data_IF_674290250229
#
_entry.id   IF_674290250229
#
_cell.length_a   1.000
_cell.length_b   1.000
_cell.length_c   1.000
_cell.angle_alpha   90.00
_cell.angle_beta   90.00
_cell.angle_gamma   90.00
#
_symmetry.space_group_name_H-M   'P 1'
#
loop_
_entity.id
_entity.type
_entity.pdbx_description
1 polymer ?
#
# COMPACT_ATOMS: atom_id res chain seq x y z
N UNK A 1 -7.40 26.33 -55.90
CA UNK A 1 -6.26 26.67 -55.48
C UNK A 1 -5.54 26.07 -54.39
N UNK A 2 -4.81 25.16 -55.07
CA UNK A 2 -3.56 24.16 -54.32
C UNK A 2 -2.22 24.89 -53.88
N UNK A 3 -2.38 25.04 -52.58
CA UNK A 3 -0.67 25.21 -52.31
C UNK A 3 0.27 23.77 -51.40
N UNK A 4 0.79 23.18 -52.37
CA UNK A 4 2.06 22.25 -51.81
C UNK A 4 3.20 22.69 -51.02
N UNK A 5 3.81 22.10 -50.17
CA UNK A 5 4.08 20.41 -49.96
C UNK A 5 5.02 20.06 -49.13
N UNK A 6 6.03 19.40 -48.36
CA UNK A 6 6.69 18.56 -47.71
C UNK A 6 6.75 18.90 -46.36
N UNK A 7 7.13 18.11 -45.47
CA UNK A 7 7.58 16.58 -45.57
C UNK A 7 8.72 16.13 -44.31
N UNK A 8 8.42 15.18 -43.77
CA UNK A 8 9.29 14.50 -43.68
C UNK A 8 9.28 13.11 -42.96
N UNK A 9 9.48 11.46 -43.02
CA UNK A 9 9.10 10.88 -42.26
C UNK A 9 10.49 10.41 -42.11
N UNK A 10 11.23 9.76 -40.69
CA UNK A 10 11.95 9.41 -40.39
C UNK A 10 11.45 8.05 -40.23
N UNK A 11 12.00 6.64 -40.63
CA UNK A 11 12.00 5.47 -39.74
C UNK A 11 13.10 5.36 -39.71
N UNK A 12 13.14 4.48 -38.67
CA UNK A 12 14.91 4.14 -38.11
C UNK A 12 14.28 2.68 -37.73
N UNK A 13 14.29 1.38 -38.06
CA UNK A 13 14.61 0.01 -37.94
C UNK A 13 15.98 -0.43 -36.74
N UNK A 14 15.90 -0.48 -36.20
CA UNK A 14 16.47 -1.55 -35.20
C UNK A 14 16.14 -2.93 -34.65
N UNK A 15 16.56 -3.63 -35.66
CA UNK A 15 16.27 -5.70 -35.48
C UNK A 15 17.21 -5.83 -34.88
N UNK A 16 16.91 -7.04 -33.91
CA UNK A 16 18.25 -8.29 -33.41
C UNK A 16 19.66 -7.79 -32.69
N UNK A 17 20.19 -8.48 -31.74
CA UNK A 17 19.72 -9.92 -31.15
C UNK A 17 20.73 -10.17 -29.40
N UNK A 18 20.67 -11.06 -29.14
CA UNK A 18 20.65 -11.70 -28.06
C UNK A 18 22.76 -11.64 -27.96
N UNK A 19 22.80 -11.64 -26.51
CA UNK A 19 23.97 -12.38 -25.55
C UNK A 19 24.27 -11.75 -24.34
N UNK A 20 24.20 -13.14 -23.67
CA UNK A 20 24.72 -12.89 -22.34
C UNK A 20 25.99 -13.06 -21.98
N UNK A 21 26.78 -12.32 -20.78
CA UNK A 21 27.86 -12.04 -20.86
C UNK A 21 27.77 -12.14 -19.09
N UNK A 22 28.46 -13.22 -18.52
CA UNK A 22 28.30 -13.30 -17.32
C UNK A 22 29.63 -12.97 -16.72
N UNK A 23 29.91 -11.96 -15.86
CA UNK A 23 31.39 -11.37 -15.71
C UNK A 23 31.73 -11.59 -14.22
N UNK A 24 32.02 -13.03 -13.70
CA UNK A 24 32.81 -12.88 -12.54
C UNK A 24 34.24 -12.43 -12.16
N UNK A 25 33.95 -11.17 -11.01
CA UNK A 25 35.39 -10.46 -10.87
C UNK A 25 36.36 -11.91 -9.75
N UNK A 26 36.76 -12.50 -10.24
CA UNK A 26 38.39 -13.03 -8.76
C UNK A 26 38.85 -12.24 -8.62
N UNK A 27 39.94 -12.57 -7.45
CA UNK A 27 40.64 -12.38 -6.67
C UNK A 27 41.39 -11.92 -7.25
N UNK A 28 42.44 -10.63 -7.13
CA UNK A 28 43.87 -10.39 -6.86
C UNK A 28 44.68 -10.27 -5.97
N UNK A 29 45.30 -11.33 -5.71
CA UNK A 29 46.58 -11.17 -4.40
C UNK A 29 47.80 -10.12 -5.03
N UNK A 30 47.84 -9.16 -3.74
CA UNK A 30 49.27 -8.72 -3.53
C UNK A 30 49.84 -9.14 -2.33
N UNK A 31 50.94 -9.91 -2.93
CA UNK A 31 52.06 -10.31 -1.11
C UNK A 31 53.28 -9.42 -1.90
N UNK A 32 53.50 -8.74 -0.59
CA UNK A 32 54.75 -7.92 0.10
C UNK A 32 55.08 -7.53 1.00
N UNK A 33 55.94 -8.87 1.78
CA UNK A 33 56.71 -9.10 2.38
C UNK A 33 57.91 -8.47 2.71
N UNK A 34 57.85 -7.33 3.65
CA UNK A 34 59.15 -7.26 4.17
C UNK A 34 59.58 -6.88 5.59
N UNK A 35 60.06 -7.14 6.04
CA UNK A 35 60.29 -7.50 7.65
C UNK A 35 61.07 -6.44 8.74
N UNK A 36 60.97 -6.00 9.36
CA UNK A 36 61.65 -5.54 10.41
C UNK A 36 61.20 -5.17 12.06
N UNK A 37 62.33 -6.10 12.80
CA UNK A 37 61.78 -6.46 14.28
C UNK A 37 61.60 -4.65 15.12
N UNK A 38 61.59 -4.80 16.43
CA UNK A 38 61.86 -5.07 17.41
C UNK A 38 61.01 -4.45 18.87
N UNK A 39 60.96 -5.31 19.89
CA UNK A 39 61.07 -5.32 21.50
C UNK A 39 59.92 -4.15 22.08
N UNK A 40 59.54 -5.11 23.22
CA UNK A 40 59.21 -4.99 24.30
C UNK A 40 57.58 -3.85 24.67
N UNK A 41 56.85 -4.36 25.51
CA UNK A 41 55.99 -3.68 26.24
C UNK A 41 54.67 -4.15 26.66
N UNK A 42 55.27 -5.14 27.76
CA UNK A 42 54.76 -5.41 28.99
C UNK A 42 52.96 -6.17 29.13
N UNK A 43 52.63 -6.93 29.56
CA UNK A 43 51.25 -7.51 29.50
C UNK A 43 51.02 -6.64 30.97
N UNK A 44 49.84 -6.03 31.07
CA UNK A 44 49.04 -6.09 32.32
C UNK A 44 47.90 -6.69 32.02
N UNK A 45 47.57 -7.82 32.81
CA UNK A 45 46.18 -8.67 32.72
C UNK A 45 44.79 -7.87 33.91
N UNK A 46 44.12 -7.43 33.61
CA UNK A 46 43.05 -6.99 34.39
C UNK A 46 41.48 -7.61 33.84
N UNK A 47 40.96 -8.72 33.96
CA UNK A 47 40.00 -9.29 33.86
C UNK A 47 38.44 -8.56 34.05
N UNK A 48 37.66 -8.57 32.96
CA UNK A 48 36.34 -8.07 32.59
C UNK A 48 36.13 -8.84 31.29
N UNK A 49 35.54 -10.06 31.75
CA UNK A 49 34.56 -10.97 30.94
C UNK A 49 33.47 -10.23 31.35
N UNK A 50 32.83 -9.60 30.95
CA UNK A 50 31.72 -9.11 30.81
C UNK A 50 30.85 -9.99 29.45
N UNK A 51 30.02 -10.94 30.19
CA UNK A 51 29.26 -11.73 29.79
C UNK A 51 28.27 -10.87 28.82
N UNK A 52 28.79 -11.14 27.06
CA UNK A 52 27.37 -10.45 26.25
C UNK A 52 26.44 -11.48 26.50
N UNK A 53 25.39 -11.31 27.37
CA UNK A 53 23.99 -12.07 27.31
C UNK A 53 23.20 -11.68 25.93
N UNK A 54 23.85 -12.56 25.16
CA UNK A 54 22.52 -12.72 23.60
C UNK A 54 21.37 -13.66 24.85
N UNK A 55 20.65 -12.87 24.93
CA UNK A 55 18.94 -12.86 24.92
C UNK A 55 18.86 -13.18 23.86
N UNK A 56 19.39 -14.67 23.09
CA UNK A 56 17.85 -15.07 22.07
C UNK A 56 17.12 -15.57 22.83
N UNK A 57 15.90 -14.15 23.01
CA UNK A 57 14.66 -14.34 22.99
C UNK A 57 13.95 -15.51 22.31
N UNK A 58 13.93 -16.71 22.92
CA UNK A 58 13.20 -18.23 22.47
C UNK A 58 12.02 -16.85 22.16
N UNK A 59 11.80 -16.70 20.53
CA UNK A 59 10.58 -16.13 20.20
C UNK A 59 9.84 -17.20 20.16
N UNK A 60 8.71 -17.00 21.26
CA UNK A 60 7.65 -18.13 21.09
C UNK A 60 7.33 -18.40 19.68
N UNK A 61 7.40 -19.86 19.64
CA UNK A 61 7.39 -20.30 18.52
C UNK A 61 5.77 -20.99 17.72
N UNK A 62 5.02 -19.45 18.09
CA UNK A 62 3.88 -19.25 17.77
C UNK A 62 3.31 -17.81 17.52
N UNK A 63 4.03 -16.79 17.80
CA UNK A 63 4.12 -15.65 17.75
C UNK A 63 4.88 -14.73 16.48
N UNK A 64 4.96 -15.38 15.19
CA UNK A 64 5.89 -15.33 14.31
C UNK A 64 5.49 -14.55 13.20
N UNK A 65 6.02 -14.29 12.14
CA UNK A 65 5.42 -14.23 10.73
C UNK A 65 6.98 -14.36 9.52
N UNK A 66 6.78 -15.43 8.68
CA UNK A 66 7.71 -15.88 8.01
C UNK A 66 7.24 -15.36 6.61
N UNK A 67 9.06 -15.16 5.91
CA UNK A 67 8.79 -14.74 4.07
C UNK A 67 10.18 -15.99 3.93
N UNK A 68 9.60 -16.17 2.81
CA UNK A 68 10.66 -17.81 2.14
C UNK A 68 11.06 -16.97 0.86
N UNK A 69 12.45 -16.15 1.12
CA UNK A 69 13.61 -15.57 0.39
C UNK A 69 13.46 -16.55 -1.40
N UNK A 70 14.03 -17.92 -0.74
CA UNK A 70 14.27 -18.83 -1.80
C UNK A 70 12.88 -19.27 -2.90
N UNK A 71 12.40 -19.69 -2.43
CA UNK A 71 10.59 -19.50 -3.03
C UNK A 71 10.12 -18.30 -3.42
N UNK A 72 10.73 -17.26 -2.99
CA UNK A 72 10.13 -15.83 -3.85
C UNK A 72 11.45 -15.64 -4.68
N UNK A 73 12.57 -16.63 -5.24
CA UNK A 73 13.33 -16.21 -6.31
C UNK A 73 14.22 -14.90 -6.19
N UNK A 74 14.39 -14.52 -4.86
CA UNK A 74 15.43 -13.60 -4.54
C UNK A 74 16.33 -13.86 -4.31
N UNK A 75 17.66 -13.27 -4.96
CA UNK A 75 19.23 -13.15 -4.86
C UNK A 75 19.87 -12.50 -4.13
N UNK A 76 21.18 -13.10 -3.79
CA UNK A 76 22.25 -12.09 -2.66
C UNK A 76 21.86 -11.09 -1.82
N UNK A 77 20.27 -11.91 -1.00
CA UNK A 77 19.96 -11.08 0.12
C UNK A 77 20.64 -11.21 1.40
N UNK A 78 20.99 -10.44 1.98
CA UNK A 78 21.74 -10.52 3.11
C UNK A 78 21.10 -9.56 4.85
N UNK A 79 19.66 -9.30 4.40
CA UNK A 79 18.74 -8.78 5.59
C UNK A 79 17.81 -8.27 4.73
N UNK A 80 16.39 -8.89 5.10
CA UNK A 80 14.66 -9.06 4.91
C UNK A 80 14.59 -8.50 6.69
N UNK A 81 13.34 -7.35 6.27
CA UNK A 81 12.61 -6.65 7.24
C UNK A 81 11.31 -7.03 6.46
N UNK A 82 10.18 -6.97 7.52
CA UNK A 82 8.98 -7.01 7.98
C UNK A 82 8.19 -5.63 8.00
N UNK A 83 7.23 -5.14 7.30
CA UNK A 83 6.64 -4.38 7.64
C UNK A 83 4.92 -4.51 7.87
N UNK A 84 4.63 -4.29 9.23
CA UNK A 84 3.08 -4.97 9.56
C UNK A 84 2.72 -3.73 9.81
N UNK A 85 1.38 -2.73 9.92
CA UNK A 85 0.39 -1.93 10.04
C UNK A 85 -1.33 -2.56 9.98
N UNK A 86 -2.26 -1.71 10.81
CA UNK A 86 -3.80 -1.67 10.71
C UNK A 86 -4.19 -1.37 9.27
N UNK A 87 -4.48 -2.31 8.52
CA UNK A 87 -5.64 -2.02 6.95
C UNK A 87 -6.68 -0.44 7.35
N UNK A 88 -7.48 -0.34 8.55
CA UNK A 88 -7.92 0.93 8.79
C UNK A 88 -6.65 2.27 8.90
N UNK A 89 -5.46 2.02 8.76
CA UNK A 89 -4.67 3.34 9.54
C UNK A 89 -4.46 3.44 10.67
N UNK A 90 -5.03 3.15 11.61
CA UNK A 90 -4.71 2.97 12.80
C UNK A 90 -3.33 2.48 13.65
N UNK A 91 -3.21 3.07 14.55
CA UNK A 91 -2.02 2.26 15.59
C UNK A 91 -0.56 2.00 14.84
N UNK A 92 0.50 1.70 15.38
CA UNK A 92 1.66 2.01 15.32
C UNK A 92 1.75 1.72 13.87
N UNK A 93 2.59 3.07 12.94
CA UNK A 93 2.80 2.63 11.18
C UNK A 93 3.91 2.15 11.17
N UNK A 94 4.85 1.34 10.16
CA UNK A 94 6.44 1.17 10.09
C UNK A 94 7.18 2.09 9.88
N UNK A 95 8.35 1.80 9.97
CA UNK A 95 9.48 2.73 10.39
C UNK A 95 10.49 2.04 9.11
N UNK A 96 10.43 2.54 7.63
CA UNK A 96 10.51 1.32 6.44
C UNK A 96 12.33 1.12 6.81
N UNK A 97 12.31 -0.39 6.67
CA UNK A 97 13.28 -0.81 7.36
C UNK A 97 14.20 -1.07 8.30
N UNK A 98 14.09 -0.70 9.37
CA UNK A 98 14.50 0.29 10.40
C UNK A 98 15.03 -1.25 11.08
N UNK A 99 15.67 -0.95 12.35
CA UNK A 99 16.10 -2.23 13.39
C UNK A 99 15.17 -3.21 13.71
N UNK A 100 14.25 -2.28 13.93
CA UNK A 100 12.52 -2.81 14.66
C UNK A 100 11.71 -3.84 13.86
N UNK A 101 12.09 -3.60 12.56
CA UNK A 101 11.47 -4.48 11.51
C UNK A 101 12.39 -5.70 10.75
N UNK A 102 13.28 -5.58 11.35
CA UNK A 102 14.67 -6.60 10.79
C UNK A 102 14.21 -8.24 11.06
N UNK A 103 13.96 -8.82 10.01
CA UNK A 103 13.69 -10.35 10.16
C UNK A 103 15.12 -11.05 10.86
N UNK A 104 14.76 -12.22 11.67
CA UNK A 104 15.91 -13.21 11.66
C UNK A 104 16.03 -14.16 10.42
N UNK A 105 16.79 -14.07 9.80
CA UNK A 105 17.07 -14.51 8.05
C UNK A 105 18.23 -15.48 8.24
N UNK A 106 17.50 -17.22 7.78
CA UNK A 106 18.07 -18.28 7.33
C UNK A 106 18.49 -18.19 6.22
N UNK A 107 19.84 -18.25 5.69
CA UNK A 107 20.21 -18.33 4.35
C UNK A 107 20.62 -19.24 3.84
N UNK A 108 20.80 -20.54 4.59
CA UNK A 108 20.76 -21.75 4.17
C UNK A 108 19.45 -22.73 4.17
N UNK A 109 18.61 -22.05 4.96
CA UNK A 109 16.92 -22.74 4.65
C UNK A 109 16.05 -21.32 3.64
N UNK A 110 16.91 -20.58 3.51
CA UNK A 110 16.37 -19.05 2.84
C UNK A 110 14.99 -18.39 3.95
N UNK A 111 14.52 -19.09 4.99
CA UNK A 111 13.77 -18.24 5.43
C UNK A 111 13.83 -17.20 6.59
N UNK A 112 13.42 -16.15 6.57
CA UNK A 112 12.67 -14.83 7.09
C UNK A 112 12.20 -15.05 8.22
N UNK A 113 12.44 -15.05 9.68
CA UNK A 113 11.33 -14.89 10.64
C UNK A 113 10.97 -13.69 11.15
N UNK A 114 10.33 -12.88 11.45
CA UNK A 114 9.99 -11.71 12.20
C UNK A 114 9.25 -11.97 13.60
N UNK A 115 9.63 -11.46 14.42
CA UNK A 115 9.01 -11.46 15.54
C UNK A 115 7.63 -10.05 15.99
N UNK A 116 6.31 -10.67 15.83
CA UNK A 116 5.27 -9.72 15.82
C UNK A 116 5.36 -8.50 17.35
N UNK A 117 5.69 -9.36 17.84
CA UNK A 117 5.79 -8.20 19.66
C UNK A 117 6.59 -6.99 19.41
N UNK A 118 7.51 -7.34 17.83
CA UNK A 118 8.29 -5.81 17.37
C UNK A 118 7.42 -4.66 16.96
N UNK A 119 5.97 -4.77 16.22
CA UNK A 119 5.44 -4.09 15.81
C UNK A 119 4.69 -2.97 16.18
N UNK A 120 4.91 -3.06 18.10
CA UNK A 120 3.92 -2.16 18.59
C UNK A 120 2.27 -2.59 18.65
N UNK A 121 1.59 -3.38 17.85
CA UNK A 121 0.29 -3.96 17.56
C UNK A 121 0.18 -5.30 18.54
N UNK A 122 -0.88 -5.43 19.26
CA UNK A 122 -1.33 -6.30 19.80
C UNK A 122 -1.97 -7.55 18.80
N UNK A 123 -1.14 -8.07 18.54
CA UNK A 123 -2.01 -8.90 17.39
C UNK A 123 -2.59 -10.38 18.28
N UNK A 124 -3.48 -10.80 17.82
CA UNK A 124 -4.33 -11.92 18.33
C UNK A 124 -4.48 -12.87 17.33
N UNK A 125 -4.44 -14.34 17.87
CA UNK A 125 -4.93 -15.59 16.70
C UNK A 125 -6.53 -15.24 15.92
N UNK A 126 -7.35 -14.87 16.88
CA UNK A 126 -8.81 -14.66 16.52
C UNK A 126 -8.90 -13.02 15.50
N UNK A 127 -7.63 -12.24 15.85
CA UNK A 127 -7.95 -11.50 14.92
C UNK A 127 -7.99 -11.49 13.24
N UNK A 128 -9.60 -11.10 12.48
CA UNK A 128 -9.81 -11.00 11.47
C UNK A 128 -8.96 -10.79 10.38
N UNK A 129 -8.95 -9.77 8.95
CA UNK A 129 -8.38 -9.71 8.31
C UNK A 129 -7.76 -8.08 8.58
N UNK A 130 -7.51 -7.57 9.59
CA UNK A 130 -7.05 -6.26 9.82
C UNK A 130 -5.61 -5.56 9.58
N UNK A 131 -5.02 -6.28 9.21
CA UNK A 131 -3.40 -5.97 9.11
C UNK A 131 -2.89 -6.39 7.71
N UNK A 132 -1.71 -5.50 6.98
CA UNK A 132 -1.31 -5.58 5.87
C UNK A 132 0.09 -5.87 6.66
N UNK A 133 0.29 -6.67 5.62
CA UNK A 133 2.53 -6.98 5.69
C UNK A 133 2.93 -6.67 4.46
N UNK A 134 4.40 -6.58 4.43
CA UNK A 134 5.43 -6.35 3.16
C UNK A 134 6.19 -6.86 3.77
N UNK A 135 6.80 -7.56 2.68
CA UNK A 135 8.45 -7.57 2.89
C UNK A 135 9.41 -7.34 2.11
N UNK A 136 10.57 -6.76 2.89
CA UNK A 136 11.42 -6.20 1.64
C UNK A 136 13.12 -6.35 2.00
N UNK A 137 13.68 -6.54 0.97
CA UNK A 137 14.99 -6.89 1.18
C UNK A 137 16.17 -5.83 0.92
N UNK A 138 17.69 -5.86 1.26
CA UNK A 138 18.64 -4.85 1.22
C UNK A 138 19.27 -4.99 -0.42
N UNK A 139 18.81 -5.83 -1.38
CA UNK A 139 18.35 -5.63 -2.57
C UNK A 139 17.70 -4.70 -2.84
N UNK A 140 16.56 -4.32 -2.37
CA UNK A 140 15.59 -3.54 -3.24
C UNK A 140 14.27 -4.31 -3.48
N UNK A 141 14.47 -5.68 -3.11
CA UNK A 141 13.29 -6.54 -3.51
C UNK A 141 12.32 -5.92 -2.24
N UNK A 142 11.10 -6.09 -2.70
CA UNK A 142 9.85 -5.60 -1.78
C UNK A 142 8.60 -6.77 -2.24
N UNK A 143 7.60 -7.27 -1.86
CA UNK A 143 6.23 -8.02 -1.94
C UNK A 143 5.65 -6.91 -2.45
N UNK A 144 4.70 -7.32 -2.64
CA UNK A 144 3.25 -6.37 -2.83
C UNK A 144 2.66 -6.48 -1.33
N UNK A 145 1.76 -5.60 -1.42
CA UNK A 145 1.20 -5.72 -0.10
C UNK A 145 -0.01 -7.03 0.30
N UNK A 146 -0.01 -7.50 1.55
CA UNK A 146 -0.44 -8.85 1.38
C UNK A 146 -1.69 -8.24 2.48
N UNK A 147 -2.50 -9.09 2.75
CA UNK A 147 -3.39 -9.07 3.92
C UNK A 147 -3.20 -9.70 4.84
N UNK A 148 -3.33 -9.70 5.87
CA UNK A 148 -3.10 -10.60 7.16
C UNK A 148 -4.16 -11.02 8.57
N UNK A 149 -4.72 -12.17 8.73
CA UNK A 149 -5.23 -12.28 9.96
C UNK A 149 -4.15 -12.84 11.01
N UNK A 150 -5.47 -12.66 11.82
CA UNK A 150 -4.26 -13.94 13.03
C UNK A 150 -4.40 -15.46 12.81
N UNK A 151 -4.82 -15.95 11.87
CA UNK A 151 -4.29 -17.36 11.03
C UNK A 151 -3.39 -17.50 10.35
N UNK A 152 -2.98 -16.31 10.00
CA UNK A 152 -1.51 -16.10 9.29
C UNK A 152 -0.12 -16.34 10.38
N UNK A 153 -0.78 -16.13 11.66
CA UNK A 153 0.15 -16.41 12.67
C UNK A 153 0.93 -17.67 12.73
N UNK A 154 2.71 -17.89 12.51
CA UNK A 154 3.38 -18.97 12.27
C UNK A 154 3.46 -19.38 10.63
N UNK A 155 2.46 -18.89 10.02
CA UNK A 155 2.42 -19.01 8.30
C UNK A 155 4.01 -18.04 7.76
N UNK A 156 3.87 -18.94 6.64
CA UNK A 156 4.93 -18.58 5.67
C UNK A 156 4.21 -17.70 4.31
N UNK A 157 5.06 -16.58 4.07
CA UNK A 157 4.82 -15.90 2.73
C UNK A 157 5.43 -16.39 1.58
N UNK A 158 5.50 -15.88 0.97
CA UNK A 158 6.31 -16.25 -0.39
C UNK A 158 5.99 -15.02 -1.46
N UNK A 159 6.75 -14.73 -2.85
CA UNK A 159 6.59 -14.01 -3.87
C UNK A 159 6.20 -15.39 -4.72
N UNK A 160 5.03 -14.92 -5.77
CA UNK A 160 4.78 -16.46 -6.52
C UNK A 160 5.56 -16.30 -8.05
N UNK A 161 6.42 -14.95 -7.98
CA UNK A 161 6.93 -15.15 -9.45
C UNK A 161 6.05 -14.49 -10.41
N UNK A 162 4.65 -13.85 -10.24
CA UNK A 162 3.79 -13.15 -10.93
C UNK A 162 4.18 -11.69 -10.25
N UNK A 163 3.73 -10.61 -11.33
CA UNK A 163 3.84 -9.47 -11.14
C UNK A 163 2.80 -8.64 -11.36
N UNK A 164 1.96 -7.71 -10.23
CA UNK A 164 0.89 -7.06 -10.21
C UNK A 164 1.47 -5.55 -10.41
N UNK A 165 0.41 -4.74 -10.90
CA UNK A 165 0.61 -3.23 -11.45
C UNK A 165 0.58 -2.69 -9.95
N UNK A 166 1.53 -1.61 -9.61
CA UNK A 166 1.45 -1.21 -8.53
C UNK A 166 0.56 0.09 -8.69
N UNK A 167 -0.22 0.08 -7.51
CA UNK A 167 -1.30 0.57 -7.27
C UNK A 167 -1.34 2.39 -6.71
N UNK A 168 -0.72 2.95 -6.30
CA UNK A 168 0.48 3.84 -5.90
C UNK A 168 1.19 4.56 -7.32
N UNK A 169 1.86 3.79 -8.25
CA UNK A 169 2.31 4.22 -9.22
C UNK A 169 2.14 3.15 -10.10
N UNK A 170 1.53 3.21 -10.93
CA UNK A 170 0.90 2.18 -12.36
C UNK A 170 1.96 1.92 -13.13
N UNK A 171 3.04 2.62 -13.61
CA UNK A 171 4.05 2.32 -14.45
C UNK A 171 5.21 1.51 -13.70
N UNK A 172 4.89 1.60 -12.58
CA UNK A 172 5.49 0.32 -11.30
C UNK A 172 4.84 -1.41 -11.42
N UNK A 173 5.66 -2.33 -10.95
CA UNK A 173 5.27 -3.55 -10.74
C UNK A 173 5.65 -4.17 -9.37
N UNK A 174 4.59 -4.70 -8.81
CA UNK A 174 4.75 -5.13 -7.47
C UNK A 174 5.07 -6.87 -8.03
N UNK A 175 5.77 -7.34 -6.69
CA UNK A 175 6.07 -8.95 -6.86
C UNK A 175 4.41 -9.80 -5.71
N UNK A 176 3.85 -10.55 -7.06
CA UNK A 176 2.42 -10.53 -5.84
C UNK A 176 3.01 -11.87 -5.08
N UNK A 177 2.83 -11.45 -3.79
CA UNK A 177 2.84 -12.59 -2.78
C UNK A 177 1.49 -13.42 -1.92
N UNK A 178 1.87 -14.48 -1.34
CA UNK A 178 1.09 -15.58 -1.01
C UNK A 178 1.62 -15.89 0.00
N UNK A 179 0.49 -16.09 1.25
CA UNK A 179 0.69 -17.30 2.19
C UNK A 179 0.34 -18.35 1.89
N UNK A 180 1.07 -19.20 2.57
CA UNK A 180 1.38 -20.71 2.47
C UNK A 180 -0.20 -21.79 2.99
N UNK A 181 -0.33 -21.14 3.57
CA UNK A 181 -1.50 -22.25 4.74
C UNK A 181 -2.83 -21.25 4.91
N UNK A 182 -3.10 -20.43 4.63
CA UNK A 182 -4.31 -19.16 4.54
C UNK A 182 -4.52 -18.53 3.17
N UNK A 183 -4.92 -19.06 2.54
CA UNK A 183 -5.98 -18.76 1.56
C UNK A 183 -6.75 -18.14 1.04
N UNK A 184 -7.58 -17.97 2.81
CA UNK A 184 -8.33 -16.37 3.05
C UNK A 184 -7.76 -14.85 2.85
N UNK A 185 -6.55 -14.83 2.94
CA UNK A 185 -5.64 -13.95 3.25
C UNK A 185 -5.04 -13.97 1.79
N UNK A 186 -3.98 -12.76 0.80
CA UNK A 186 -3.55 -12.91 0.31
C UNK A 186 -3.04 -11.33 -0.49
N UNK A 187 -2.90 -11.13 -1.88
CA UNK A 187 -2.15 -10.17 -2.27
C UNK A 187 -3.78 -9.08 -2.33
N UNK A 188 -3.49 -7.84 -1.18
CA UNK A 188 -4.37 -6.69 -1.36
C UNK A 188 -5.30 -6.69 -2.32
N UNK A 189 -6.22 -6.71 -2.68
CA UNK A 189 -7.26 -6.30 -3.81
C UNK A 189 -7.50 -4.30 -3.89
N UNK A 190 -6.89 -4.20 -4.89
CA UNK A 190 -6.74 -2.54 -4.76
C UNK A 190 -7.43 -2.33 -6.76
N UNK A 191 -7.61 -0.82 -6.73
CA UNK A 191 -7.97 -0.67 -8.17
C UNK A 191 -7.34 0.45 -8.41
N UNK A 192 -6.03 0.03 -9.45
CA UNK A 192 -4.93 0.79 -9.84
C UNK A 192 -5.51 1.68 -10.84
N UNK A 193 -4.92 3.17 -10.72
CA UNK A 193 -5.03 4.73 -11.15
C UNK A 193 -4.86 4.04 -13.02
N UNK A 194 -4.74 3.13 -13.07
CA UNK A 194 -5.25 2.67 -14.94
C UNK A 194 -6.27 2.02 -14.88
N UNK A 195 -6.99 2.07 -13.68
CA UNK A 195 -8.55 1.39 -13.86
C UNK A 195 -8.21 -0.04 -14.13
N UNK A 196 -7.25 -0.89 -13.27
CA UNK A 196 -7.57 -2.54 -13.40
C UNK A 196 -7.65 -2.56 -11.87
N UNK A 197 -7.71 -3.82 -11.59
CA UNK A 197 -8.62 -4.46 -10.37
C UNK A 197 -7.31 -5.45 -10.11
N UNK A 198 -6.55 -5.70 -8.84
CA UNK A 198 -4.92 -6.09 -8.67
C UNK A 198 -5.46 -6.61 -7.21
N UNK A 199 -4.80 -7.98 -7.07
CA UNK A 199 -4.86 -8.86 -5.93
C UNK A 199 -6.46 -9.21 -5.85
N UNK A 200 -6.33 -10.08 -4.86
CA UNK A 200 -7.49 -10.91 -4.26
C UNK A 200 -7.96 -11.07 -3.06
N UNK A 201 -7.03 -10.13 -1.85
CA UNK A 201 -7.87 -10.29 -0.58
C UNK A 201 -8.01 -8.75 -0.18
N UNK A 202 -9.21 -9.09 0.74
CA UNK A 202 -9.58 -7.85 1.75
C UNK A 202 -9.68 -7.73 2.57
N UNK A 203 -9.39 -6.55 3.38
CA UNK A 203 -9.25 -5.99 4.83
C UNK A 203 -10.56 -6.50 5.37
N UNK A 204 -10.84 -6.80 7.16
CA UNK A 204 -12.27 -7.01 7.19
C UNK A 204 -13.11 -5.60 7.09
N UNK A 205 -14.40 -6.05 6.56
CA UNK A 205 -15.48 -4.68 6.18
C UNK A 205 -14.95 -4.40 5.00
N UNK A 206 -14.17 -3.99 4.04
CA UNK A 206 -14.73 -4.15 2.61
C UNK A 206 -15.00 -4.95 1.93
N UNK A 207 -15.19 -4.56 0.34
CA UNK A 207 -15.97 -5.36 -0.17
C UNK A 207 -16.01 -4.51 -1.94
N UNK A 208 -16.23 -5.10 -2.39
CA UNK A 208 -15.96 -4.62 -4.03
C UNK A 208 -16.56 -2.86 -4.43
N UNK A 209 -17.90 -3.09 -3.41
CA UNK A 209 -18.68 -1.56 -3.35
C UNK A 209 -17.48 -0.66 -2.66
N UNK A 210 -16.88 -0.65 -1.42
CA UNK A 210 -16.33 0.23 -1.25
C UNK A 210 -14.35 0.18 -1.65
N UNK A 211 -14.46 -0.64 -1.87
CA UNK A 211 -12.63 -0.84 -3.42
C UNK A 211 -13.50 0.43 -4.42
N UNK A 212 -14.78 0.34 -4.84
CA UNK A 212 -14.46 1.48 -5.92
C UNK A 212 -15.01 2.77 -5.28
N UNK A 213 -15.67 2.54 -4.35
CA UNK A 213 -15.93 3.96 -3.53
C UNK A 213 -14.57 4.65 -3.44
N UNK A 214 -13.45 3.53 -2.65
CA UNK A 214 -12.23 4.22 -2.11
C UNK A 214 -11.70 5.17 -3.80
N UNK A 215 -11.65 4.20 -4.84
CA UNK A 215 -11.27 4.63 -5.97
C UNK A 215 -11.60 5.99 -6.34
N UNK A 216 -13.20 6.07 -6.70
CA UNK A 216 -13.72 7.58 -6.95
C UNK A 216 -13.85 8.71 -5.64
N UNK A 217 -13.03 8.18 -4.90
CA UNK A 217 -13.12 9.20 -3.56
C UNK A 217 -11.42 10.08 -4.04
N UNK A 218 -11.05 9.16 -4.12
CA UNK A 218 -9.58 9.94 -4.61
C UNK A 218 -9.32 10.58 -6.14
N UNK A 219 -10.17 9.77 -6.95
CA UNK A 219 -9.98 10.95 -8.73
C UNK A 219 -11.16 10.95 -8.87
N UNK A 220 -12.37 11.21 -8.06
CA UNK A 220 -13.70 11.89 -8.37
C UNK A 220 -13.75 13.33 -9.48
N UNK A 221 -12.28 14.38 -9.13
CA UNK A 221 -12.30 15.49 -10.52
C UNK A 221 -11.16 14.99 -11.37
N UNK A 222 -10.88 13.65 -11.99
CA UNK A 222 -10.06 13.52 -13.00
C UNK A 222 -11.07 12.61 -13.67
N UNK A 223 -11.09 13.34 -14.98
CA UNK A 223 -11.96 12.44 -16.25
C UNK A 223 -11.09 11.42 -16.11
N UNK A 224 -9.51 11.43 -16.70
CA UNK A 224 -9.60 10.27 -17.24
C UNK A 224 -9.46 9.07 -16.54
N UNK A 225 -9.17 9.16 -14.95
CA UNK A 225 -9.58 8.04 -14.00
C UNK A 225 -10.88 7.85 -13.77
N UNK A 226 -11.62 8.54 -13.85
CA UNK A 226 -13.01 8.29 -13.62
C UNK A 226 -13.62 8.09 -15.28
N UNK A 227 -12.99 7.68 -16.03
CA UNK A 227 -13.54 7.21 -17.34
C UNK A 227 -13.76 5.94 -16.79
N UNK A 228 -12.97 5.09 -16.32
CA UNK A 228 -12.79 3.29 -16.16
C UNK A 228 -13.96 3.27 -15.36
N UNK A 229 -15.03 4.31 -14.71
CA UNK A 229 -16.12 4.19 -13.45
C UNK A 229 -16.98 2.46 -14.22
N UNK A 230 -17.58 2.50 -15.40
CA UNK A 230 -18.25 1.48 -16.38
C UNK A 230 -17.76 0.59 -15.94
N UNK A 231 -16.81 0.32 -16.42
CA UNK A 231 -15.59 -1.14 -16.73
C UNK A 231 -15.59 -1.71 -15.47
N UNK A 232 -15.34 -0.92 -14.29
CA UNK A 232 -15.10 -1.20 -12.90
C UNK A 232 -15.99 -1.96 -12.32
N UNK A 233 -17.49 -1.33 -12.69
CA UNK A 233 -18.72 -1.37 -12.21
C UNK A 233 -19.27 -2.89 -12.64
N UNK A 234 -18.89 -3.02 -14.16
CA UNK A 234 -19.42 -4.62 -14.69
C UNK A 234 -18.05 -5.54 -14.16
N UNK A 235 -16.80 -5.18 -13.80
CA UNK A 235 -15.81 -6.26 -13.84
C UNK A 235 -16.45 -6.75 -11.80
N UNK A 236 -16.91 -5.41 -11.19
CA UNK A 236 -16.83 -5.76 -9.89
C UNK A 236 -18.39 -6.18 -9.55
N UNK A 237 -19.18 -6.18 -10.29
CA UNK A 237 -20.34 -6.55 -10.30
C UNK A 237 -21.24 -6.23 -9.21
N UNK A 238 -20.94 -4.47 -8.76
CA UNK A 238 -21.54 -3.97 -8.08
C UNK A 238 -22.45 -2.78 -8.24
N UNK A 239 -23.85 -2.90 -7.94
CA UNK A 239 -24.65 -1.59 -8.61
C UNK A 239 -23.69 0.09 -8.27
N UNK A 240 -24.41 1.02 -9.09
CA UNK A 240 -23.77 2.47 -9.12
C UNK A 240 -24.90 3.40 -7.59
N UNK A 241 -25.72 2.78 -7.22
CA UNK A 241 -26.57 2.84 -5.65
C UNK A 241 -25.84 2.28 -4.69
N UNK A 242 -25.25 0.82 -4.41
CA UNK A 242 -24.43 0.72 -2.96
C UNK A 242 -23.03 0.69 -3.18
N UNK A 243 -22.29 1.39 -4.23
CA UNK A 243 -21.25 1.95 -4.36
C UNK A 243 -21.32 3.46 -4.05
N UNK A 244 -22.22 4.48 -4.57
CA UNK A 244 -22.81 5.66 -3.50
C UNK A 244 -23.01 5.96 -2.37
N UNK A 245 -23.65 4.34 -1.55
CA UNK A 245 -23.62 4.05 -0.15
C UNK A 245 -22.53 4.22 0.38
N UNK A 246 -21.38 3.58 0.07
CA UNK A 246 -20.47 3.41 0.48
C UNK A 246 -19.35 4.46 0.16
N UNK A 247 -19.57 5.35 -0.17
CA UNK A 247 -18.78 6.88 -0.58
C UNK A 247 -19.10 7.62 0.60
N UNK A 248 -20.76 7.67 0.60
CA UNK A 248 -21.44 8.39 1.95
C UNK A 248 -20.51 7.93 3.63
N UNK A 249 -20.55 6.41 3.75
CA UNK A 249 -20.34 5.93 4.81
C UNK A 249 -18.75 6.50 4.78
N UNK A 250 -17.88 5.57 4.06
CA UNK A 250 -16.39 6.29 3.87
C UNK A 250 -16.35 7.73 4.14
N UNK A 251 -16.74 8.59 3.68
CA UNK A 251 -16.72 10.48 4.31
C UNK A 251 -17.00 10.76 5.63
N UNK A 252 -18.40 10.04 5.85
CA UNK A 252 -18.67 10.40 7.25
C UNK A 252 -17.79 9.83 8.47
N UNK A 253 -17.58 8.49 8.13
CA UNK A 253 -16.49 7.63 8.87
C UNK A 253 -15.32 8.40 9.26
N UNK A 254 -14.66 8.68 8.11
CA UNK A 254 -13.61 9.88 8.32
C UNK A 254 -13.86 10.85 8.65
N UNK A 255 -14.69 11.99 8.89
CA UNK A 255 -14.86 13.05 9.01
C UNK A 255 -14.79 13.90 7.34
N UNK A 256 -14.68 13.93 6.76
CA UNK A 256 -13.63 14.38 5.39
C UNK A 256 -14.04 15.77 5.18
N UNK A 257 -13.92 16.43 5.54
CA UNK A 257 -14.02 18.24 5.19
C UNK A 257 -14.43 18.46 3.71
N UNK A 258 -13.71 17.92 2.88
CA UNK A 258 -14.63 18.05 0.94
C UNK A 258 -15.99 17.27 0.84
N UNK A 259 -16.15 16.29 1.78
CA UNK A 259 -17.65 15.43 1.93
C UNK A 259 -18.67 16.27 0.71
N UNK A 260 -18.65 17.29 1.48
CA UNK A 260 -20.20 18.58 0.23
C UNK A 260 -19.65 18.58 -1.42
N UNK A 261 -18.09 18.26 -1.24
CA UNK A 261 -17.69 18.30 -3.19
C UNK A 261 -17.86 16.92 -4.01
N UNK A 262 -17.41 16.24 -2.76
CA UNK A 262 -16.53 14.40 -3.29
C UNK A 262 -18.42 13.99 -3.40
N UNK A 263 -19.27 14.20 -2.67
CA UNK A 263 -19.89 13.58 -2.35
C UNK A 263 -21.37 13.47 -3.66
N UNK A 264 -21.38 14.72 -4.30
CA UNK A 264 -22.06 15.05 -5.02
C UNK A 264 -21.41 15.27 -6.63
N UNK A 265 -20.20 15.00 -6.71
CA UNK A 265 -19.02 14.91 -7.65
C UNK A 265 -19.81 13.29 -8.26
N UNK A 266 -19.14 12.35 -7.14
CA UNK A 266 -19.48 11.27 -7.73
C UNK A 266 -20.81 10.67 -8.24
N UNK A 267 -21.70 11.21 -7.26
CA UNK A 267 -23.05 10.83 -7.33
C UNK A 267 -23.32 11.48 -8.87
N UNK A 268 -22.92 12.19 -9.68
CA UNK A 268 -22.93 13.10 -11.10
C UNK A 268 -21.89 11.75 -11.77
N UNK A 269 -21.51 11.31 -11.70
CA UNK A 269 -20.40 10.54 -12.60
C UNK A 269 -21.27 8.79 -12.52
N UNK A 270 -21.76 8.29 -11.09
CA UNK A 270 -22.60 7.28 -11.16
C UNK A 270 -23.39 7.51 -12.11
N UNK A 271 -24.15 8.45 -12.18
CA UNK A 271 -25.63 8.73 -12.80
C UNK A 271 -25.81 8.91 -13.99
N UNK A 272 -24.21 8.54 -14.62
CA UNK A 272 -24.19 8.36 -16.02
C UNK A 272 -24.02 6.88 -16.49
N UNK A 273 -23.77 5.81 -15.39
CA UNK A 273 -23.28 4.75 -15.39
C UNK A 273 -24.80 4.02 -15.47
N UNK A 274 -24.84 2.77 -16.35
CA UNK A 274 -25.42 1.54 -16.23
C UNK A 274 -25.11 0.73 -15.08
N UNK A 275 -26.12 -0.21 -14.41
CA UNK A 275 -25.87 -0.99 -13.67
C UNK A 275 -25.77 -2.46 -13.91
N UNK A 276 -24.71 -2.64 -13.50
CA UNK A 276 -24.35 -4.47 -14.23
C UNK A 276 -25.62 -5.25 -13.28
N UNK A 277 -26.01 -4.63 -12.51
CA UNK A 277 -26.97 -5.69 -11.75
C UNK A 277 -28.40 -5.85 -12.76
N UNK A 278 -28.65 -4.67 -12.96
CA UNK A 278 -30.33 -4.97 -13.53
C UNK A 278 -29.78 -4.82 -15.31
N UNK A 279 -29.20 -4.25 -15.46
CA UNK A 279 -28.62 -3.71 -16.87
C UNK A 279 -29.25 -2.37 -17.72
N UNK A 280 -29.74 -1.35 -16.38
CA UNK A 280 -30.52 0.14 -16.89
C UNK A 280 -29.79 0.82 -15.71
N UNK A 281 -29.95 2.24 -16.80
CA UNK A 281 -29.80 3.45 -16.15
C UNK A 281 -29.97 3.08 -14.59
N UNK A 282 -29.33 4.26 -13.73
CA UNK A 282 -29.15 3.93 -12.12
C UNK A 282 -30.77 5.21 -12.39
N UNK A 283 -31.37 4.77 -11.25
CA UNK A 283 -32.43 5.66 -11.05
C UNK A 283 -31.96 6.89 -10.00
N UNK A 284 -32.04 8.12 -10.41
CA UNK A 284 -31.94 9.15 -9.69
C UNK A 284 -31.62 9.15 -8.12
N UNK A 285 -33.38 9.15 -8.18
CA UNK A 285 -33.90 9.12 -6.62
C UNK A 285 -33.32 8.10 -5.59
N UNK A 286 -32.93 6.45 -6.16
CA UNK A 286 -32.07 5.63 -5.30
C UNK A 286 -30.96 6.06 -5.39
N UNK A 287 -29.71 7.05 -6.30
CA UNK A 287 -29.07 7.44 -5.82
C UNK A 287 -28.79 8.16 -4.87
N UNK A 288 -29.93 9.81 -5.05
CA UNK A 288 -30.36 10.79 -3.93
C UNK A 288 -30.43 10.17 -3.03
N UNK A 289 -30.52 8.89 -2.12
CA UNK A 289 -31.29 8.41 -1.22
C UNK A 289 -29.71 7.61 -0.41
N UNK A 290 -29.13 7.21 -1.69
CA UNK A 290 -28.08 6.46 -1.32
C UNK A 290 -27.19 7.15 -0.32
N UNK A 291 -27.00 8.43 -1.43
CA UNK A 291 -26.04 9.83 -1.36
C UNK A 291 -26.25 10.32 0.18
N UNK A 292 -27.46 10.38 0.81
CA UNK A 292 -28.11 10.14 1.81
C UNK A 292 -28.03 9.58 3.19
N UNK A 293 -28.12 8.67 2.93
CA UNK A 293 -28.60 7.18 3.81
C UNK A 293 -27.41 6.46 3.98
N UNK A 294 -26.38 6.66 2.94
CA UNK A 294 -25.18 5.65 2.89
C UNK A 294 -25.87 4.25 2.66
N UNK A 295 -25.08 2.99 3.32
CA UNK A 295 -24.98 1.63 2.46
C UNK A 295 -26.81 1.08 3.25
N UNK A 296 -26.81 1.57 4.04
CA UNK A 296 -28.71 1.67 4.20
C UNK A 296 -29.56 1.57 3.51
N UNK A 297 -29.52 2.90 2.08
CA UNK A 297 -30.08 2.76 1.33
C UNK A 297 -30.14 1.44 0.18
N UNK A 298 -29.30 0.76 0.09
CA UNK A 298 -29.13 -0.13 -0.83
C UNK A 298 -29.41 -1.78 -0.01
N UNK A 299 -30.00 -1.63 1.60
CA UNK A 299 -30.72 -2.37 2.15
C UNK A 299 -32.09 -2.32 2.14
N UNK A 300 -32.58 -1.66 1.67
CA UNK A 300 -34.13 -1.06 1.79
C UNK A 300 -35.02 -1.40 0.86
N UNK A 301 -34.61 -2.13 -0.59
CA UNK A 301 -35.67 -2.55 -1.47
C UNK A 301 -36.31 -3.68 -1.24
N UNK A 302 -37.23 -3.55 0.09
CA UNK A 302 -38.24 -4.19 0.30
C UNK A 302 -39.34 -3.31 0.81
N UNK A 303 -40.53 -3.19 0.15
CA UNK A 303 -41.57 -2.62 0.77
C UNK A 303 -42.14 -1.64 0.58
N UNK A 304 -43.17 -0.85 -0.14
CA UNK A 304 -43.85 0.37 -0.23
C UNK A 304 -44.58 0.73 1.11
N UNK A 305 -44.77 2.00 1.63
CA UNK A 305 -45.30 2.50 2.62
C UNK A 305 -45.06 3.86 2.92
N UNK A 306 -46.05 5.21 2.43
CA UNK A 306 -46.77 5.86 3.32
C UNK A 306 -45.63 6.88 3.97
N UNK A 307 -45.78 8.27 3.91
CA UNK A 307 -45.55 9.65 4.44
C UNK A 307 -45.82 9.40 5.92
N UNK A 308 -45.05 10.16 7.13
CA UNK A 308 -45.39 11.22 8.06
C UNK A 308 -44.29 11.62 8.77
N UNK A 309 -43.68 13.54 8.50
CA UNK A 309 -43.66 14.70 9.82
C UNK A 309 -43.50 13.96 10.97
N UNK A 310 -42.03 14.30 11.13
CA UNK A 310 -41.59 15.82 12.11
C UNK A 310 -41.90 14.93 13.70
N UNK A 311 -40.34 15.09 14.57
CA UNK A 311 -40.25 15.84 16.38
C UNK A 311 -39.41 15.96 16.15
N UNK A 312 -38.72 17.29 17.06
CA UNK A 312 -37.74 18.00 17.77
C UNK A 312 -37.19 17.19 19.06
N UNK A 313 -36.03 17.17 19.09
CA UNK A 313 -35.22 16.54 20.04
C UNK A 313 -33.57 16.27 20.12
N UNK A 314 -32.51 17.06 20.46
CA UNK A 314 -32.43 17.99 20.93
C UNK A 314 -31.49 17.22 22.35
N UNK A 315 -30.20 17.45 22.44
CA UNK A 315 -29.01 17.30 23.14
C UNK A 315 -27.43 17.44 22.74
N UNK A 316 -26.72 18.58 23.05
CA UNK A 316 -25.71 18.84 22.97
C UNK A 316 -24.58 17.64 24.37
N UNK A 317 -23.31 17.40 23.96
CA UNK A 317 -22.68 17.20 25.17
C UNK A 317 -21.26 17.21 24.30
N UNK A 318 -20.67 18.27 25.13
CA UNK A 318 -18.91 18.43 24.79
C UNK A 318 -18.00 17.63 25.21
N UNK A 319 -17.14 17.20 24.66
CA UNK A 319 -15.91 16.49 24.98
C UNK A 319 -14.75 16.62 24.16
N UNK A 320 -13.63 17.52 24.91
CA UNK A 320 -12.20 17.70 24.66
C UNK A 320 -11.76 16.70 24.80
N UNK A 321 -10.82 16.45 23.57
CA UNK A 321 -9.91 15.76 23.60
C UNK A 321 -8.61 15.88 22.41
N UNK A 322 -7.67 17.04 23.01
CA UNK A 322 -5.95 16.92 22.28
C UNK A 322 -5.80 16.45 21.24
N UNK A 323 -5.54 16.95 20.28
CA UNK A 323 -4.71 17.26 18.54
C UNK A 323 -2.99 16.76 19.72
N UNK A 324 -2.42 15.81 18.59
CA UNK A 324 -0.97 15.55 18.64
C UNK A 324 -0.19 15.93 17.20
N UNK A 325 0.02 16.75 16.97
CA UNK A 325 0.60 16.91 15.27
C UNK A 325 2.01 16.64 15.69
N UNK A 326 2.36 15.93 14.84
CA UNK A 326 4.09 15.45 14.74
C UNK A 326 4.26 15.98 13.27
N UNK A 327 5.34 16.84 13.04
CA UNK A 327 5.79 17.73 11.89
C UNK A 327 6.94 17.00 11.69
N UNK A 328 6.99 16.31 10.70
CA UNK A 328 8.29 15.53 9.65
C UNK A 328 9.30 16.76 8.98
N UNK A 329 10.45 16.35 9.75
CA UNK A 329 11.69 17.75 8.99
C UNK A 329 12.02 16.54 7.67
N UNK A 330 12.51 17.44 6.95
CA UNK A 330 13.34 17.10 5.70
C UNK A 330 14.70 17.00 6.11
N UNK A 331 14.94 15.85 5.40
CA UNK A 331 16.40 15.47 4.71
C UNK A 331 16.02 15.06 3.50
N UNK A 332 16.97 15.23 2.70
CA UNK A 332 17.33 15.56 1.23
C UNK A 332 18.50 14.41 1.29
N UNK A 333 18.13 13.15 0.68
CA UNK A 333 18.89 12.40 -0.62
C UNK A 333 18.06 11.52 -1.37
N UNK A 334 18.27 11.40 -2.47
CA UNK A 334 17.83 11.23 -3.72
C UNK A 334 17.32 9.37 -3.39
N UNK A 335 16.02 9.21 -2.82
CA UNK A 335 15.43 7.76 -2.97
C UNK A 335 13.95 8.00 -3.46
N UNK A 336 13.81 7.25 -4.24
CA UNK A 336 12.14 6.67 -4.99
C UNK A 336 11.01 7.14 -4.41
N UNK A 337 10.25 8.34 -4.63
CA UNK A 337 9.70 8.94 -3.19
C UNK A 337 8.33 7.93 -3.68
N UNK A 338 8.18 7.54 -2.59
CA UNK A 338 6.66 7.02 -2.26
C UNK A 338 5.57 7.67 -1.53
N UNK A 339 4.57 8.80 -2.04
CA UNK A 339 3.73 8.91 -1.66
C UNK A 339 2.62 8.09 -1.07
N UNK A 340 2.80 7.24 0.18
CA UNK A 340 2.13 6.40 0.82
C UNK A 340 0.83 7.09 1.19
N UNK A 341 -0.57 6.90 0.61
CA UNK A 341 -2.07 7.27 1.02
C UNK A 341 -2.31 8.08 2.21
N UNK A 342 -2.32 9.42 2.24
CA UNK A 342 -3.21 10.63 2.25
C UNK A 342 -3.39 11.41 1.43
N UNK A 343 -4.51 12.06 1.26
CA UNK A 343 -5.68 12.67 0.32
C UNK A 343 -4.36 13.78 1.07
N UNK A 344 -3.74 13.87 0.40
CA UNK A 344 -2.91 15.74 0.57
C UNK A 344 -3.66 16.43 -0.82
N UNK A 345 -4.78 17.09 -0.56
CA UNK A 345 -4.76 17.83 -1.24
C UNK A 345 -3.94 19.05 -2.07
N UNK A 346 -3.52 19.03 -3.35
CA UNK A 346 -2.36 19.53 -3.73
C UNK A 346 -2.69 20.97 -3.96
N UNK A 347 -3.38 21.79 -3.37
CA UNK A 347 -3.27 23.41 -4.06
C UNK A 347 -1.78 23.98 -3.90
N UNK A 348 -0.80 23.94 -4.73
CA UNK A 348 0.02 24.42 -4.75
C UNK A 348 0.39 25.64 -6.18
N UNK A 349 -0.33 26.70 -6.08
CA UNK A 349 -0.10 27.95 -7.24
C UNK A 349 1.31 27.75 -7.44
N UNK A 350 1.45 28.07 -8.85
CA UNK A 350 2.66 28.81 -9.09
C UNK A 350 2.99 29.87 -8.55
N UNK A 351 4.63 30.04 -7.80
CA UNK A 351 4.83 30.93 -7.70
C UNK A 351 6.54 30.96 -8.44
N UNK A 352 6.32 31.79 -9.45
CA UNK A 352 7.65 31.72 -10.12
C UNK A 352 8.60 32.68 -8.82
N UNK A 353 9.91 32.25 -8.78
CA UNK A 353 10.72 33.37 -7.87
C UNK A 353 11.65 33.36 -8.80
N UNK A 354 12.04 34.38 -9.59
CA UNK A 354 13.10 34.81 -10.22
C UNK A 354 14.29 35.81 -9.46
N UNK A 355 15.37 34.41 -9.80
CA UNK A 355 16.85 34.71 -8.94
C UNK A 355 17.22 36.06 -9.64
N UNK A 356 17.45 36.99 -8.40
CA UNK A 356 18.11 38.41 -8.34
C UNK A 356 20.02 37.97 -8.64
N UNK A 357 20.04 38.00 -9.39
CA UNK A 357 21.76 38.20 -9.22
C UNK A 357 22.55 39.25 -8.21
N UNK A 358 23.24 38.85 -7.78
CA UNK A 358 23.81 39.95 -6.70
C UNK A 358 25.34 39.70 -7.25
N UNK A 359 26.01 41.23 -8.04
CA UNK A 359 27.61 40.71 -8.43
C UNK A 359 27.95 41.66 -6.66
N UNK A 360 28.71 41.05 -6.90
CA UNK A 360 30.24 41.62 -6.57
C UNK A 360 30.26 41.95 -5.08
#
# INVERSE_FOLDING_TARGET
MFKKIAGLFLAAAVMCSSAAITASAAEAEDDAAVAAADQSGEVSADGSSEVSADASSEVEAGNVVKFDVKKSGWNNVKSVFCHIWKADGSGDWPAWQSKKEKCKYDSSTGIATYDLSKTGNTISKSDGRVYCVIFSANTGMQSYNAIMSGKCIGDTLYCTGNQLENPEDSEKKANEAKWENNSDCGPEKKITSTGNIIGSAFPEGESDATLLATYLVAYYNDEAKTSFTQKLLDELKVSPTQVMGAVTDRLNATKNPDKDTIAPAVEKILAGCTDPTTGKKVDKTQLDNAKKTGAKAAAGSSSNGSSSSSSNGGSSSSGSGSSSTGAVKSGVETTIVFVMAGLMVSAAGVMFLARKKKED
#
